data_IF_419849036389
#
_entry.id   IF_419849036389
#
_cell.length_a   1.000
_cell.length_b   1.000
_cell.length_c   1.000
_cell.angle_alpha   90.00
_cell.angle_beta   90.00
_cell.angle_gamma   90.00
#
_symmetry.space_group_name_H-M   'P 1'
#
loop_
_entity.id
_entity.type
_entity.pdbx_description
1 polymer ?
#
# COMPACT_ATOMS: atom_id res chain seq x y z
N UNK A 1 -6.58 -8.76 3.35
CA UNK A 1 -7.25 -7.32 3.61
C UNK A 1 -5.85 -7.16 5.13
N UNK A 2 -5.37 -6.17 4.54
CA UNK A 2 -4.05 -5.29 6.01
C UNK A 2 -4.73 -3.65 6.31
N UNK A 3 -4.52 -4.64 7.84
CA UNK A 3 -4.88 -3.14 8.37
C UNK A 3 -3.77 -2.40 9.09
N UNK A 4 -3.15 -1.14 8.83
CA UNK A 4 -2.38 -0.58 9.31
C UNK A 4 -2.96 1.00 9.97
N UNK A 5 -1.80 1.28 10.97
CA UNK A 5 -2.48 2.88 11.69
C UNK A 5 -1.48 3.78 11.49
N UNK A 6 -1.39 4.56 10.84
CA UNK A 6 -0.43 5.98 10.27
C UNK A 6 -1.18 6.99 11.08
N UNK A 7 0.49 7.86 11.40
CA UNK A 7 -0.11 9.31 11.74
C UNK A 7 -0.17 9.98 10.66
N UNK A 8 -0.69 11.82 10.80
CA UNK A 8 -0.44 12.82 10.13
C UNK A 8 0.76 12.71 9.10
N UNK A 9 1.19 12.76 7.86
CA UNK A 9 2.04 12.32 6.95
C UNK A 9 2.80 11.41 6.63
N UNK A 10 2.29 10.15 7.16
CA UNK A 10 2.64 9.17 7.28
C UNK A 10 1.96 8.33 5.79
N UNK A 11 3.05 7.84 4.88
CA UNK A 11 2.80 7.23 3.49
C UNK A 11 2.94 5.68 3.59
N UNK A 12 2.10 4.98 2.63
CA UNK A 12 2.19 3.53 2.21
C UNK A 12 2.47 3.46 0.77
N UNK A 13 3.17 2.39 0.50
CA UNK A 13 4.08 2.38 -0.50
C UNK A 13 3.27 1.28 -1.00
N UNK A 14 2.88 1.42 -2.43
CA UNK A 14 1.93 -0.11 -3.11
C UNK A 14 3.27 -0.58 -4.25
N UNK A 15 3.94 -1.76 -4.38
CA UNK A 15 4.70 -1.98 -5.49
C UNK A 15 4.04 -3.42 -6.06
N UNK A 16 4.59 -3.98 -7.04
CA UNK A 16 4.27 -5.03 -8.00
C UNK A 16 5.17 -6.09 -6.98
N UNK A 17 5.02 -7.42 -6.42
CA UNK A 17 5.48 -7.88 -5.69
C UNK A 17 6.98 -8.52 -6.46
N UNK A 18 8.08 -8.69 -5.97
CA UNK A 18 9.36 -9.15 -6.28
C UNK A 18 9.19 -10.57 -7.44
N UNK A 19 7.57 -11.21 -6.94
CA UNK A 19 7.39 -12.52 -7.68
C UNK A 19 6.52 -12.50 -8.52
N UNK A 20 6.56 -10.79 -9.12
CA UNK A 20 5.89 -11.00 -10.52
C UNK A 20 6.56 -10.92 -11.94
N UNK A 21 6.62 -11.52 -12.66
CA UNK A 21 7.03 -11.20 -13.95
C UNK A 21 6.94 -9.76 -14.44
N UNK A 22 8.16 -9.13 -14.61
CA UNK A 22 8.47 -8.10 -14.91
C UNK A 22 7.46 -7.35 -16.29
N UNK A 23 7.22 -8.89 -17.44
CA UNK A 23 6.06 -8.54 -18.29
C UNK A 23 5.13 -9.11 -18.51
N UNK A 24 4.32 -8.93 -16.98
CA UNK A 24 3.07 -8.86 -16.30
C UNK A 24 2.39 -7.54 -16.64
N UNK A 25 0.99 -7.51 -17.66
CA UNK A 25 0.44 -5.98 -17.58
C UNK A 25 -0.56 -5.36 -16.58
N UNK A 26 -0.36 -4.23 -16.88
CA UNK A 26 -1.26 -3.54 -15.74
C UNK A 26 -2.42 -4.60 -15.39
N UNK A 27 -3.27 -4.78 -16.73
CA UNK A 27 -4.37 -5.13 -16.86
C UNK A 27 -4.31 -7.02 -15.66
N UNK A 28 -3.01 -7.10 -15.88
CA UNK A 28 -3.18 -8.92 -15.52
C UNK A 28 -2.58 -8.66 -13.96
N UNK A 29 -2.21 -7.61 -13.36
CA UNK A 29 -1.73 -7.11 -12.14
C UNK A 29 -3.22 -6.87 -11.80
N UNK A 30 -3.96 -6.13 -12.13
CA UNK A 30 -5.42 -5.62 -11.53
C UNK A 30 -6.45 -6.84 -12.00
N UNK A 31 -6.66 -7.73 -12.35
CA UNK A 31 -7.19 -9.17 -12.59
C UNK A 31 -7.65 -9.41 -11.50
N UNK A 32 -7.01 -9.83 -10.60
CA UNK A 32 -7.79 -9.86 -9.28
C UNK A 32 -7.92 -8.84 -8.09
N UNK A 33 -8.75 -7.55 -8.77
CA UNK A 33 -9.10 -6.56 -8.21
C UNK A 33 -8.45 -5.41 -8.06
N UNK A 34 -9.34 -4.21 -7.72
CA UNK A 34 -8.39 -2.87 -7.42
C UNK A 34 -7.50 -2.70 -6.07
N UNK A 35 -7.18 -1.58 -6.28
CA UNK A 35 -6.35 -1.34 -4.37
C UNK A 35 -7.49 -0.50 -3.78
N UNK A 36 -7.97 -1.22 -2.94
CA UNK A 36 -9.19 -0.80 -2.11
C UNK A 36 -8.57 -0.22 -0.82
N UNK A 37 -8.56 1.48 -0.67
CA UNK A 37 -8.40 1.89 0.87
C UNK A 37 -9.08 2.80 1.86
N UNK A 38 -9.08 1.71 2.58
CA UNK A 38 -10.63 1.89 3.77
C UNK A 38 -10.10 2.99 4.86
N UNK A 39 -10.54 4.09 4.90
CA UNK A 39 -10.10 4.58 5.96
C UNK A 39 -11.33 4.35 7.57
N UNK A 40 -10.84 3.72 8.28
CA UNK A 40 -11.67 3.58 9.33
C UNK A 40 -11.56 4.18 10.46
N UNK A 41 -11.23 4.96 11.29
CA UNK A 41 -11.25 6.18 11.43
C UNK A 41 -9.87 7.47 11.95
N UNK A 42 -10.11 8.42 12.00
CA UNK A 42 -9.15 9.10 12.61
C UNK A 42 -9.31 10.00 13.75
N UNK A 43 -9.06 8.92 14.78
CA UNK A 43 -9.03 9.30 16.51
C UNK A 43 -7.75 10.07 16.53
N UNK A 44 -7.50 11.15 17.28
CA UNK A 44 -5.82 11.84 17.96
C UNK A 44 -5.28 11.94 16.42
N UNK A 45 -3.84 11.79 17.16
CA UNK A 45 -2.84 11.76 16.13
C UNK A 45 -2.74 10.72 15.20
N UNK A 46 -3.48 9.08 15.24
CA UNK A 46 -3.36 8.24 14.50
C UNK A 46 -4.87 7.95 13.87
N UNK A 47 -4.69 7.95 12.62
CA UNK A 47 -5.74 7.18 11.53
C UNK A 47 -5.62 5.66 11.31
N UNK A 48 -6.45 4.81 11.65
CA UNK A 48 -6.57 3.91 10.66
C UNK A 48 -6.71 3.26 9.78
N UNK A 49 -6.63 2.63 8.48
CA UNK A 49 -6.53 2.36 7.42
C UNK A 49 -6.48 1.05 6.97
N UNK A 50 -7.47 0.59 6.61
CA UNK A 50 -7.49 -0.72 5.61
C UNK A 50 -6.49 -0.19 4.25
N UNK A 51 -5.53 -1.43 3.54
CA UNK A 51 -5.19 -1.71 2.18
C UNK A 51 -5.58 -2.94 1.73
N UNK A 52 -6.87 -3.08 0.66
CA UNK A 52 -6.96 -4.38 -0.42
C UNK A 52 -6.41 -4.39 -1.24
N UNK A 53 -5.57 -5.38 -1.43
CA UNK A 53 -4.77 -5.34 -3.12
C UNK A 53 -4.84 -6.90 -3.63
N UNK A 54 -4.33 -7.25 -5.12
CA UNK A 54 -4.16 -8.36 -5.14
C UNK A 54 -2.62 -9.15 -4.79
N UNK A 55 -2.98 -10.08 -4.48
CA UNK A 55 -1.84 -10.98 -3.81
C UNK A 55 -0.39 -10.61 -4.71
N UNK A 56 -0.37 -9.89 -6.13
CA UNK A 56 0.85 -9.65 -6.46
C UNK A 56 1.16 -8.09 -6.64
N UNK A 57 0.59 -7.37 -5.56
CA UNK A 57 1.40 -6.36 -4.82
C UNK A 57 1.81 -6.16 -3.28
N UNK A 58 2.51 -5.87 -3.18
CA UNK A 58 3.85 -5.90 -1.98
C UNK A 58 3.17 -4.38 -1.22
N UNK A 59 3.00 -3.93 -0.20
CA UNK A 59 2.22 -2.77 0.18
C UNK A 59 3.03 -3.21 1.55
N UNK A 60 4.37 -2.27 1.54
CA UNK A 60 4.87 -1.63 2.33
C UNK A 60 5.11 0.07 3.20
N UNK A 61 5.56 -0.24 4.24
CA UNK A 61 5.44 1.15 4.79
C UNK A 61 6.36 1.92 4.60
N UNK A 62 6.37 3.01 3.91
CA UNK A 62 7.09 3.70 4.14
C UNK A 62 7.96 4.62 5.79
N UNK A 63 9.12 4.25 5.76
CA UNK A 63 9.72 4.98 6.70
C UNK A 63 9.27 6.30 6.78
N UNK A 64 9.49 7.37 7.78
CA UNK A 64 9.36 8.58 7.30
C UNK A 64 11.09 9.40 7.33
N UNK A 65 12.12 8.61 6.87
CA UNK A 65 13.29 8.82 6.55
C UNK A 65 14.16 8.29 5.65
N UNK A 66 13.34 8.05 4.67
CA UNK A 66 14.08 7.37 3.43
C UNK A 66 13.67 8.33 2.05
N UNK A 67 13.32 9.66 2.25
CA UNK A 67 13.39 10.78 1.30
C UNK A 67 14.49 11.50 1.42
N UNK A 68 15.81 11.36 1.74
CA UNK A 68 17.09 12.05 1.79
C UNK A 68 18.43 11.39 1.01
N UNK A 69 17.50 10.08 0.08
CA UNK A 69 18.60 9.66 -0.72
C UNK A 69 18.44 9.66 -2.44
N UNK A 70 18.23 10.58 -3.00
CA UNK A 70 18.05 10.62 -4.10
C UNK A 70 18.56 11.53 -5.24
#
# INVERSE_FOLDING_TARGET
MLIISRKDAESIVIRPSDDVDPQTTLADLFQDGPIEITVFSAGGSRVKMGVQAPSQLSIWRKDAQDDVAA
#
